data_IF_189785271989
#
_entry.id   IF_189785271989
#
_cell.length_a   1.000
_cell.length_b   1.000
_cell.length_c   1.000
_cell.angle_alpha   90.00
_cell.angle_beta   90.00
_cell.angle_gamma   90.00
#
_symmetry.space_group_name_H-M   'P 1'
#
loop_
_entity.id
_entity.type
_entity.pdbx_description
1 polymer ?
#
# COMPACT_ATOMS: atom_id res chain seq x y z
N UNK A 1 -0.05 -13.38 7.55
CA UNK A 1 -0.74 -12.85 5.82
C UNK A 1 -1.64 -12.34 5.29
N UNK A 2 -1.30 -10.92 5.07
CA UNK A 2 -2.52 -9.87 4.37
C UNK A 2 -2.49 -9.82 2.72
N UNK A 3 -4.29 -10.09 2.55
CA UNK A 3 -4.44 -10.16 1.07
C UNK A 3 -4.47 -8.70 0.30
N UNK A 4 -3.19 -7.72 0.12
CA UNK A 4 -3.18 -6.49 -0.53
C UNK A 4 -2.25 -6.19 -1.30
N UNK A 5 -2.10 -5.27 -2.10
CA UNK A 5 -0.67 -5.60 -2.43
C UNK A 5 -0.82 -3.58 -3.83
N UNK A 6 0.30 -3.41 -3.39
CA UNK A 6 0.79 -2.05 -3.64
C UNK A 6 0.85 -2.11 -5.42
N UNK A 7 1.31 -3.18 -6.08
CA UNK A 7 1.87 -3.62 -7.24
C UNK A 7 0.63 -3.62 -8.46
N UNK A 8 -0.57 -4.05 -7.06
CA UNK A 8 -1.97 -4.25 -8.23
C UNK A 8 -2.45 -5.64 -8.67
N UNK A 9 -1.13 -6.64 -8.56
CA UNK A 9 -1.31 -7.87 -8.82
C UNK A 9 -1.92 -8.98 -7.86
N UNK A 10 -2.02 -10.07 -7.58
CA UNK A 10 -2.38 -11.27 -7.23
C UNK A 10 -1.40 -11.84 -6.70
N UNK A 11 -1.41 -11.52 -4.93
CA UNK A 11 -0.44 -11.35 -4.23
C UNK A 11 -0.27 -11.49 -2.64
N UNK A 12 0.49 -11.69 -1.98
CA UNK A 12 0.12 -11.34 -0.14
C UNK A 12 0.98 -10.83 0.27
N UNK A 13 0.75 -9.57 1.42
CA UNK A 13 1.92 -9.24 2.30
C UNK A 13 2.49 -10.38 3.36
N UNK A 14 3.57 -10.79 3.56
CA UNK A 14 3.95 -11.69 4.64
C UNK A 14 4.85 -11.26 5.82
N UNK A 15 4.39 -11.18 6.47
CA UNK A 15 4.89 -10.41 7.66
C UNK A 15 5.28 -12.04 8.70
N UNK A 16 6.37 -11.39 9.28
CA UNK A 16 6.92 -12.90 9.98
C UNK A 16 7.72 -11.84 11.27
N UNK A 17 8.43 -12.41 12.62
CA UNK A 17 9.49 -11.55 13.40
C UNK A 17 10.91 -11.77 12.28
N UNK A 18 11.37 -11.12 13.25
CA UNK A 18 13.01 -10.44 12.11
C UNK A 18 14.09 -11.82 12.26
N UNK A 19 13.83 -12.90 13.23
CA UNK A 19 14.43 -13.93 13.71
C UNK A 19 14.29 -15.05 12.26
N UNK A 20 12.94 -14.75 11.70
CA UNK A 20 12.35 -16.03 10.57
C UNK A 20 12.73 -15.43 9.05
N UNK A 21 13.24 -13.86 9.25
CA UNK A 21 12.93 -13.12 7.93
C UNK A 21 14.15 -13.56 6.72
N UNK A 22 15.42 -14.45 6.95
CA UNK A 22 16.26 -15.02 5.78
C UNK A 22 15.37 -16.25 5.21
N UNK A 23 14.90 -17.06 7.17
CA UNK A 23 14.32 -18.63 6.14
C UNK A 23 13.73 -18.19 4.80
N UNK A 24 12.58 -17.06 5.54
CA UNK A 24 11.33 -16.98 4.70
C UNK A 24 11.64 -16.68 3.42
N UNK A 25 12.60 -15.82 3.12
CA UNK A 25 12.89 -15.34 2.12
C UNK A 25 13.55 -16.58 1.15
N UNK A 26 14.85 -17.26 1.49
CA UNK A 26 15.06 -18.93 0.73
C UNK A 26 14.07 -19.27 0.76
N UNK A 27 13.24 -19.76 1.65
CA UNK A 27 11.97 -20.87 1.44
C UNK A 27 11.20 -20.13 -0.13
N UNK A 28 10.71 -18.75 0.06
CA UNK A 28 10.24 -18.22 -0.96
C UNK A 28 10.79 -18.60 -1.97
N UNK A 29 12.09 -18.05 -2.18
CA UNK A 29 13.09 -18.26 -3.30
C UNK A 29 12.90 -19.62 -4.18
N UNK A 30 13.38 -20.51 -3.32
CA UNK A 30 13.03 -21.85 -3.43
C UNK A 30 11.93 -23.02 -4.57
N UNK A 31 10.59 -22.14 -3.29
CA UNK A 31 9.78 -22.54 -4.11
C UNK A 31 8.94 -22.03 -5.31
N UNK A 32 9.47 -20.70 -5.79
CA UNK A 32 9.12 -19.74 -6.53
C UNK A 32 9.97 -19.93 -7.89
N UNK A 33 11.04 -20.64 -7.64
CA UNK A 33 12.63 -20.56 -9.03
C UNK A 33 11.63 -21.63 -10.18
N UNK A 34 10.71 -22.62 -10.02
CA UNK A 34 9.52 -23.26 -11.29
C UNK A 34 8.93 -22.14 -12.02
N UNK A 35 8.85 -21.26 -11.14
CA UNK A 35 7.31 -19.70 -11.37
C UNK A 35 8.22 -19.10 -12.31
N UNK A 36 9.96 -18.72 -12.44
CA UNK A 36 10.93 -17.60 -12.65
C UNK A 36 10.26 -16.18 -11.30
N UNK A 37 10.74 -16.66 -10.12
CA UNK A 37 10.41 -15.64 -9.45
C UNK A 37 11.51 -14.94 -9.31
N UNK A 38 11.55 -13.71 -9.40
CA UNK A 38 12.94 -12.75 -9.20
C UNK A 38 12.36 -11.54 -7.91
N UNK A 39 13.42 -11.26 -7.22
CA UNK A 39 13.07 -9.93 -6.38
C UNK A 39 13.39 -8.90 -7.31
N UNK A 40 11.85 -7.68 -7.24
CA UNK A 40 11.72 -6.71 -7.40
C UNK A 40 11.89 -5.59 -6.82
N UNK A 41 12.75 -4.19 -7.38
CA UNK A 41 13.66 -2.98 -6.63
C UNK A 41 12.43 -2.21 -6.65
N UNK A 42 12.45 -1.23 -5.83
CA UNK A 42 11.67 0.03 -5.51
C UNK A 42 11.55 0.65 -7.16
N UNK A 43 11.55 0.78 -7.65
CA UNK A 43 11.96 1.65 -9.23
C UNK A 43 10.58 0.67 -9.63
N UNK A 44 10.54 -0.69 -9.82
CA UNK A 44 9.24 -1.11 -10.66
C UNK A 44 8.33 -0.87 -9.87
N UNK A 45 8.32 -1.33 -8.17
CA UNK A 45 7.54 -1.17 -7.30
C UNK A 45 6.60 0.64 -7.51
N UNK A 46 7.38 1.50 -7.45
CA UNK A 46 7.09 3.18 -7.91
C UNK A 46 6.06 2.80 -9.18
N UNK A 47 6.81 2.66 -10.28
CA UNK A 47 6.08 2.54 -11.55
C UNK A 47 5.13 1.60 -11.63
N UNK A 48 4.56 0.42 -10.88
CA UNK A 48 3.49 -0.24 -10.62
C UNK A 48 2.64 0.11 -9.92
N UNK A 49 3.45 0.62 -8.99
CA UNK A 49 1.88 1.72 -8.16
C UNK A 49 1.12 2.94 -8.39
N UNK A 50 2.04 3.93 -9.35
CA UNK A 50 1.57 4.60 -10.29
C UNK A 50 0.37 4.15 -11.21
N UNK A 51 0.44 2.94 -12.04
CA UNK A 51 -0.22 2.66 -13.21
C UNK A 51 -1.23 2.06 -12.22
N UNK A 52 -1.50 1.42 -10.70
CA UNK A 52 -2.34 1.36 -9.88
C UNK A 52 -3.50 2.82 -9.61
N UNK A 53 -2.54 3.90 -9.66
CA UNK A 53 -3.32 5.12 -9.24
C UNK A 53 -3.40 5.24 -7.65
N UNK A 54 -2.29 4.01 -7.04
CA UNK A 54 -2.14 4.24 -5.66
C UNK A 54 -1.56 5.67 -5.26
N UNK A 55 -1.73 6.48 -4.23
CA UNK A 55 -1.51 7.71 -3.32
C UNK A 55 -0.13 7.39 -2.53
N UNK A 56 0.78 8.40 -2.69
CA UNK A 56 1.93 8.25 -1.91
C UNK A 56 1.46 9.55 -1.06
N UNK A 57 1.49 9.47 0.56
CA UNK A 57 1.55 10.37 1.43
C UNK A 57 2.73 11.36 1.33
N UNK A 58 2.55 12.93 1.23
CA UNK A 58 3.60 14.01 1.41
C UNK A 58 4.64 14.22 -0.33
N UNK A 59 3.84 13.41 -1.30
CA UNK A 59 4.03 13.91 -2.37
C UNK A 59 2.88 13.91 -3.12
N UNK A 60 2.16 13.32 -3.41
CA UNK A 60 0.58 13.53 -3.84
C UNK A 60 -0.42 13.83 -3.46
N UNK A 61 -0.53 13.56 -1.85
CA UNK A 61 -1.64 14.63 -0.55
C UNK A 61 -0.66 15.14 -0.33
N UNK A 62 -0.52 16.04 0.99
CA UNK A 62 -0.17 16.59 2.36
C UNK A 62 -1.59 17.12 3.10
N UNK A 63 -0.86 17.92 3.88
CA UNK A 63 -1.88 17.94 5.10
C UNK A 63 -2.77 19.69 4.58
N UNK A 64 -2.40 19.86 3.46
CA UNK A 64 -3.17 20.85 2.66
C UNK A 64 -3.80 20.24 1.82
N UNK A 65 -4.04 19.08 1.33
CA UNK A 65 -5.19 18.93 0.93
C UNK A 65 -6.37 17.95 1.72
N UNK A 66 -7.60 18.11 0.92
CA UNK A 66 -8.62 17.49 1.58
C UNK A 66 -8.91 15.72 0.99
N UNK A 67 -9.29 14.87 1.50
CA UNK A 67 -9.12 13.62 0.99
C UNK A 67 -10.14 13.44 -0.33
N UNK A 68 -11.35 14.60 -0.56
CA UNK A 68 -12.08 14.08 -1.91
C UNK A 68 -11.01 14.96 -2.92
N UNK A 69 -10.44 15.98 -2.84
CA UNK A 69 -9.33 16.23 -3.79
C UNK A 69 -8.15 15.55 -3.99
N UNK A 70 -7.54 14.67 -3.45
CA UNK A 70 -7.09 13.45 -3.74
C UNK A 70 -7.51 12.52 -4.25
N UNK A 71 -8.49 12.35 -4.21
CA UNK A 71 -9.70 11.02 -4.85
C UNK A 71 -9.65 9.99 -4.20
N UNK A 72 -9.59 10.30 -2.56
CA UNK A 72 -9.89 9.62 -1.68
C UNK A 72 -10.96 9.38 -0.66
N UNK A 73 -12.08 10.08 -1.28
CA UNK A 73 -13.34 10.02 -0.04
C UNK A 73 -13.63 8.65 0.02
N UNK A 74 -13.73 7.79 -1.02
CA UNK A 74 -13.98 6.64 -0.74
C UNK A 74 -13.51 5.47 0.98
N UNK A 75 -12.35 6.54 1.24
CA UNK A 75 -11.48 6.16 2.18
C UNK A 75 -12.49 6.82 3.47
N UNK A 76 -13.11 7.10 3.23
CA UNK A 76 -13.67 8.24 4.36
C UNK A 76 -15.36 8.22 5.10
N UNK A 77 -15.33 7.42 6.29
CA UNK A 77 -16.65 7.15 6.68
C UNK A 77 -17.03 8.54 7.65
N UNK A 78 -18.12 9.07 6.65
CA UNK A 78 -18.53 10.61 7.23
C UNK A 78 -19.14 10.27 8.13
N UNK A 79 -20.06 9.13 8.56
CA UNK A 79 -21.49 9.15 9.83
C UNK A 79 -20.53 8.44 10.95
N UNK A 80 -19.38 8.33 10.85
CA UNK A 80 -18.50 7.55 12.00
C UNK A 80 -18.10 9.18 13.12
N UNK A 81 -19.28 8.84 14.45
CA UNK A 81 -19.03 9.22 15.63
C UNK A 81 -17.80 9.58 16.36
N UNK A 82 -17.42 10.31 16.74
CA UNK A 82 -16.28 10.93 17.28
C UNK A 82 -14.88 10.64 16.77
N UNK A 83 -14.97 11.08 15.38
CA UNK A 83 -13.66 11.48 14.21
C UNK A 83 -13.29 12.75 14.84
N UNK A 84 -11.58 13.21 14.79
CA UNK A 84 -10.93 14.01 14.58
C UNK A 84 -11.34 14.87 13.19
N UNK A 85 -12.20 15.92 13.61
CA UNK A 85 -12.30 16.75 12.55
C UNK A 85 -11.38 18.36 12.73
N UNK A 86 -10.43 18.36 11.56
CA UNK A 86 -10.00 19.69 11.80
C UNK A 86 -11.32 20.97 11.34
N UNK A 87 -11.52 21.65 12.09
CA UNK A 87 -12.40 22.75 12.26
C UNK A 87 -11.89 23.63 10.87
N UNK A 88 -13.13 23.75 9.81
CA UNK A 88 -12.83 24.73 8.93
C UNK A 88 -14.05 24.29 7.62
N UNK A 89 -15.23 24.77 8.13
CA UNK A 89 -16.85 24.30 7.27
C UNK A 89 -16.46 24.46 6.05
N UNK A 90 -17.13 23.87 5.23
CA UNK A 90 -18.33 24.12 4.12
C UNK A 90 -19.35 22.61 4.08
N UNK A 91 -20.40 22.42 3.82
CA UNK A 91 -21.62 21.69 3.39
C UNK A 91 -21.24 21.69 2.13
#
# INVERSE_FOLDING_TARGET
MMRVSYVGELGWEIYASAEYGAALWDLLADAGAAHGIIPAGRLAFNSLRIEKGYRSWGTDMTTEHRPAAAGLEFAVRLDKTGRVRRQGRAA
#
